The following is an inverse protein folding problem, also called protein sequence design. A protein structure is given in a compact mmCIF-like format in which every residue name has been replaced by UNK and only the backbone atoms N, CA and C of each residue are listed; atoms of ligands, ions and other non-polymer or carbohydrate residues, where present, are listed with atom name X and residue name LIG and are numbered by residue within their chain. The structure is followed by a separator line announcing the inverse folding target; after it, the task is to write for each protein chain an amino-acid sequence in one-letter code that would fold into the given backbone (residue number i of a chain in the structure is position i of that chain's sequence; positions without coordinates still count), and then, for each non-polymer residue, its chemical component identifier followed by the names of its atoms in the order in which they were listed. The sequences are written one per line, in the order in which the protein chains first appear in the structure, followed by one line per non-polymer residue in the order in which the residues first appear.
data_IF_609542682239
#
_entry.id   IF_609542682239
#
_cell.length_a   1.000
_cell.length_b   1.000
_cell.length_c   1.000
_cell.angle_alpha   90.00
_cell.angle_beta   90.00
_cell.angle_gamma   90.00
#
_symmetry.space_group_name_H-M   'P 1'
#
loop_
_entity.id
_entity.type
_entity.pdbx_description
1 polymer ?
#
# COMPACT_ATOMS: atom_id res chain seq x y z
N UNK A 1 -37.18 5.83 -16.41
CA UNK A 1 -35.82 5.75 -17.10
C UNK A 1 -34.58 5.80 -16.15
N UNK A 2 -34.03 5.02 -15.45
CA UNK A 2 -33.07 4.69 -14.51
C UNK A 2 -31.80 5.08 -14.94
N UNK A 3 -31.25 6.31 -14.63
CA UNK A 3 -29.94 6.57 -14.85
C UNK A 3 -29.01 5.52 -14.60
N UNK A 4 -28.49 5.05 -15.79
CA UNK A 4 -27.22 4.06 -15.28
C UNK A 4 -26.39 5.32 -15.62
N UNK A 5 -26.04 5.98 -14.48
CA UNK A 5 -24.93 6.74 -14.10
C UNK A 5 -23.24 5.79 -14.80
N UNK A 6 -23.13 6.37 -15.67
CA UNK A 6 -21.76 5.67 -15.65
C UNK A 6 -21.02 5.79 -15.01
N UNK A 7 -20.39 4.54 -14.51
CA UNK A 7 -19.35 4.55 -13.49
C UNK A 7 -18.25 4.84 -14.04
N UNK A 8 -17.80 6.01 -13.71
CA UNK A 8 -16.38 6.36 -14.30
C UNK A 8 -15.52 5.66 -13.91
N UNK A 9 -14.40 4.74 -15.03
CA UNK A 9 -13.83 3.69 -14.41
C UNK A 9 -12.84 4.33 -13.31
N UNK A 10 -12.76 5.01 -12.59
CA UNK A 10 -11.97 6.03 -11.66
C UNK A 10 -12.60 5.76 -10.38
N UNK A 11 -14.02 5.18 -10.47
CA UNK A 11 -14.51 4.84 -9.07
C UNK A 11 -13.79 3.47 -8.88
N UNK A 12 -13.69 2.58 -9.49
CA UNK A 12 -13.58 1.23 -9.79
C UNK A 12 -11.68 1.10 -9.48
N UNK A 13 -11.17 2.05 -8.43
CA UNK A 13 -10.05 2.23 -7.87
C UNK A 13 -10.68 1.59 -6.14
N UNK A 14 -10.26 0.68 -6.11
CA UNK A 14 -10.49 0.15 -4.36
C UNK A 14 -9.70 1.14 -4.01
N UNK A 15 -9.99 1.60 -2.97
CA UNK A 15 -9.66 2.33 -2.01
C UNK A 15 -8.99 1.52 -1.06
N UNK A 16 -7.51 1.56 -1.31
CA UNK A 16 -6.87 0.32 -0.35
C UNK A 16 -7.27 0.93 0.91
N UNK A 17 -7.60 -0.27 1.87
CA UNK A 17 -7.76 0.19 3.26
C UNK A 17 -6.86 0.43 3.95
N UNK A 18 -5.38 0.23 3.16
CA UNK A 18 -4.18 0.34 4.53
C UNK A 18 -3.29 0.73 2.84
N UNK A 19 -2.65 2.16 3.46
CA UNK A 19 -1.40 2.20 2.16
C UNK A 19 0.11 2.19 3.10
N UNK A 20 1.09 1.45 2.23
CA UNK A 20 2.14 1.62 2.87
C UNK A 20 3.01 2.08 1.57
N UNK A 21 3.87 2.83 2.05
CA UNK A 21 4.80 3.35 1.42
C UNK A 21 6.06 2.86 1.84
N UNK A 22 7.10 2.54 0.80
CA UNK A 22 8.42 2.00 1.21
C UNK A 22 9.36 2.97 -0.08
N UNK A 23 10.93 3.40 0.83
CA UNK A 23 11.84 4.16 0.01
C UNK A 23 13.13 3.17 -0.05
N UNK A 24 13.58 3.32 -1.11
CA UNK A 24 15.22 2.31 -1.67
C UNK A 24 14.63 1.04 -0.61
N UNK A 25 13.57 0.36 -2.03
CA UNK A 25 13.42 -0.74 -1.03
C UNK A 25 14.43 -2.09 -1.40
N UNK A 26 15.15 -1.54 -2.67
CA UNK A 26 16.36 -2.60 -3.29
C UNK A 26 17.06 -2.56 -2.00
N UNK A 27 17.65 -1.92 -1.57
CA UNK A 27 18.62 -1.85 -0.59
C UNK A 27 18.17 -2.98 0.86
N UNK A 28 16.93 -2.72 0.51
CA UNK A 28 15.89 -3.62 2.02
C UNK A 28 16.21 -4.96 1.59
N UNK A 29 15.19 -5.33 0.88
CA UNK A 29 14.84 -6.44 -0.13
C UNK A 29 14.97 -6.95 -1.44
N UNK A 30 15.89 -6.95 -2.07
CA UNK A 30 16.63 -6.70 -3.45
C UNK A 30 15.53 -7.76 -4.62
N UNK A 31 14.91 -8.85 -4.19
CA UNK A 31 14.13 -9.90 -4.77
C UNK A 31 12.79 -9.85 -4.43
N UNK A 32 11.98 -8.98 -4.01
CA UNK A 32 10.81 -8.82 -3.92
C UNK A 32 10.16 -8.61 -5.04
N UNK A 33 9.16 -9.41 -5.43
CA UNK A 33 8.43 -9.51 -6.32
C UNK A 33 6.63 -9.67 -6.45
N UNK A 34 6.04 -8.61 -7.24
CA UNK A 34 4.47 -8.33 -7.00
C UNK A 34 4.10 -10.27 -6.68
N UNK A 35 2.91 -10.14 -5.79
CA UNK A 35 2.52 -11.46 -5.36
C UNK A 35 3.19 -12.41 -3.90
N UNK A 36 4.62 -11.66 -4.05
CA UNK A 36 5.06 -12.61 -2.31
C UNK A 36 4.54 -12.25 -1.40
N UNK A 37 4.91 -13.04 -0.29
CA UNK A 37 4.37 -12.68 1.15
C UNK A 37 5.04 -12.34 1.43
N UNK A 38 4.88 -11.01 2.43
CA UNK A 38 6.02 -10.55 3.16
C UNK A 38 5.87 -9.88 4.57
N UNK A 39 6.51 -10.05 5.75
CA UNK A 39 6.53 -9.32 6.70
C UNK A 39 7.44 -7.89 6.71
N UNK A 40 7.01 -7.00 7.57
CA UNK A 40 7.06 -5.69 7.31
C UNK A 40 6.52 -4.91 8.84
N UNK A 41 8.14 -4.43 9.09
CA UNK A 41 8.12 -3.47 10.08
C UNK A 41 7.72 -1.86 9.73
N UNK A 42 6.83 -0.97 9.72
CA UNK A 42 6.56 -0.17 9.71
C UNK A 42 6.44 0.80 10.97
N UNK A 43 6.40 2.42 10.54
CA UNK A 43 5.60 3.19 11.34
C UNK A 43 4.37 4.28 10.47
N UNK A 44 3.75 4.09 11.73
CA UNK A 44 2.49 4.65 11.20
C UNK A 44 2.47 6.47 11.11
N UNK A 45 2.63 7.02 10.25
CA UNK A 45 2.14 8.30 9.48
C UNK A 45 0.71 9.06 9.00
N UNK A 46 1.23 10.28 8.87
CA UNK A 46 0.02 11.03 8.12
C UNK A 46 0.42 11.38 6.76
N UNK A 47 -0.12 11.26 5.70
CA UNK A 47 0.03 12.13 4.28
C UNK A 47 -0.38 12.88 4.33
N UNK A 48 -0.21 14.51 3.88
CA UNK A 48 -0.96 15.45 4.16
C UNK A 48 -0.95 15.97 2.62
N UNK A 49 -1.47 16.12 1.74
CA UNK A 49 -1.85 16.57 0.59
C UNK A 49 -3.14 17.59 0.18
N UNK A 50 -2.88 18.65 -0.15
CA UNK A 50 -3.78 19.74 -0.72
C UNK A 50 -4.83 19.87 0.34
N UNK A 51 -4.60 19.73 1.36
CA UNK A 51 -5.48 19.96 2.49
C UNK A 51 -6.18 18.78 3.10
N UNK A 52 -5.65 17.37 1.92
CA UNK A 52 -6.21 15.95 3.12
C UNK A 52 -5.60 15.38 3.55
N UNK A 53 -5.67 14.41 4.49
CA UNK A 53 -4.71 13.45 5.49
C UNK A 53 -5.40 12.39 5.32
N UNK A 54 -4.62 11.33 5.46
CA UNK A 54 -4.70 9.74 4.92
C UNK A 54 -4.08 9.60 5.97
N UNK A 55 -4.06 8.26 6.67
CA UNK A 55 -3.00 7.78 7.74
C UNK A 55 -2.66 6.31 6.89
N UNK A 56 -1.21 6.49 6.87
CA UNK A 56 -0.08 5.99 6.06
C UNK A 56 0.82 4.99 6.58
N UNK A 57 1.56 4.39 6.38
CA UNK A 57 2.21 3.14 6.80
C UNK A 57 3.76 3.64 6.16
N UNK A 58 4.47 3.81 7.21
CA UNK A 58 5.93 4.12 6.10
C UNK A 58 6.80 3.17 6.39
N UNK A 59 7.61 2.22 5.40
CA UNK A 59 7.87 0.75 6.17
C UNK A 59 9.59 0.85 6.16
N UNK A 60 10.02 0.69 7.39
CA UNK A 60 11.26 0.77 8.17
C UNK A 60 12.21 -0.73 7.56
N UNK A 61 11.60 -1.39 7.33
CA UNK A 61 12.11 -3.21 7.02
C UNK A 61 11.38 -3.96 5.98
N UNK A 62 11.47 -4.97 5.81
CA UNK A 62 11.64 -5.85 5.32
C UNK A 62 11.82 -6.75 4.91
N UNK A 63 11.09 -8.22 5.20
CA UNK A 63 11.53 -9.70 5.03
C UNK A 63 10.88 -10.53 4.26
N UNK A 64 11.13 -11.32 3.44
CA UNK A 64 9.80 -12.91 3.28
C UNK A 64 9.59 -13.06 4.32
N UNK A 65 8.58 -13.42 4.04
CA UNK A 65 7.53 -14.28 4.90
C UNK A 65 8.10 -15.64 4.58
N UNK A 66 8.55 -16.49 6.28
CA UNK A 66 8.72 -17.51 5.94
C UNK A 66 7.81 -18.12 7.44
N UNK A 67 7.15 -19.14 6.48
CA UNK A 67 5.92 -20.06 7.33
C UNK A 67 7.17 -20.90 8.44
N UNK A 68 6.25 -20.37 9.45
CA UNK A 68 6.74 -21.18 10.79
C UNK A 68 6.22 -22.91 10.89
N UNK A 69 7.43 -23.25 10.58
CA UNK A 69 7.36 -25.79 10.03
C UNK A 69 7.23 -25.78 11.47
#
# INVERSE_FOLDING_TARGET
MSDIGTRDPKSVIRNPQHTLICFRYEDICPDIRVGDVVDVVFEVDVNEWNGNREIQMKVVDLRPHVASV
#
